data_IF_210440927255
#
_entry.id   IF_210440927255
#
_cell.length_a   1.000
_cell.length_b   1.000
_cell.length_c   1.000
_cell.angle_alpha   90.00
_cell.angle_beta   90.00
_cell.angle_gamma   90.00
#
_symmetry.space_group_name_H-M   'P 1'
#
loop_
_entity.id
_entity.type
_entity.pdbx_description
1 polymer ?
#
# COMPACT_ATOMS: atom_id res chain seq x y z
N UNK A 1 28.09 43.22 -12.48
CA UNK A 1 28.39 42.47 -11.22
C UNK A 1 26.86 42.54 -10.87
N UNK A 2 26.00 41.49 -11.32
CA UNK A 2 24.58 41.76 -10.90
C UNK A 2 24.17 40.52 -9.89
N UNK A 3 23.85 40.70 -8.48
CA UNK A 3 23.65 39.71 -7.59
C UNK A 3 22.60 39.75 -7.83
N UNK A 4 22.09 37.85 -7.66
CA UNK A 4 21.03 36.83 -7.79
C UNK A 4 20.67 37.31 -6.17
N UNK A 5 19.52 37.28 -5.81
CA UNK A 5 19.00 37.04 -4.48
C UNK A 5 18.99 35.33 -4.07
N UNK A 6 19.28 35.61 -3.21
CA UNK A 6 18.83 34.22 -1.76
C UNK A 6 17.61 33.35 -2.57
N UNK A 7 17.67 32.31 -2.96
CA UNK A 7 16.47 31.38 -3.02
C UNK A 7 15.30 31.63 -2.05
N UNK A 8 13.84 31.71 -2.51
CA UNK A 8 12.97 32.03 -1.65
C UNK A 8 12.89 30.93 -0.94
N UNK A 9 12.47 30.27 0.58
CA UNK A 9 12.02 28.83 1.00
C UNK A 9 11.09 27.83 -0.03
N UNK A 10 11.94 26.92 -0.29
CA UNK A 10 11.49 26.04 -1.25
C UNK A 10 10.12 26.15 -1.03
N UNK A 11 9.33 26.00 -2.54
CA UNK A 11 7.53 25.35 -2.42
C UNK A 11 7.75 23.81 -2.43
N UNK A 12 7.21 23.21 -0.96
CA UNK A 12 7.21 21.87 -0.59
C UNK A 12 6.67 21.53 -2.35
N UNK A 13 7.48 20.75 -3.16
CA UNK A 13 7.07 19.86 -4.04
C UNK A 13 6.18 18.94 -4.00
N UNK A 14 4.48 18.78 -3.74
CA UNK A 14 3.70 17.64 -3.23
C UNK A 14 3.68 16.86 -4.72
N UNK A 15 4.17 15.36 -4.75
CA UNK A 15 4.35 14.43 -5.52
C UNK A 15 2.52 13.41 -5.35
N UNK A 16 2.32 13.37 -6.51
CA UNK A 16 0.90 13.01 -6.89
C UNK A 16 1.68 11.42 -6.57
N UNK A 17 0.55 10.64 -5.19
CA UNK A 17 1.21 9.33 -5.36
C UNK A 17 0.05 8.20 -5.28
N UNK A 18 -0.13 7.11 -5.40
CA UNK A 18 -1.14 6.08 -5.47
C UNK A 18 -0.14 4.57 -4.21
N UNK A 19 -1.40 4.78 -3.19
CA UNK A 19 -1.38 3.90 -1.60
C UNK A 19 -1.86 2.15 -2.57
N UNK A 20 -0.68 1.70 -2.03
CA UNK A 20 -1.12 0.18 -2.10
C UNK A 20 -0.98 -0.29 -0.96
N UNK A 21 -1.78 -1.24 -0.28
CA UNK A 21 -1.82 -2.02 0.91
C UNK A 21 -1.08 -3.24 0.59
N UNK A 22 -0.46 -4.07 2.01
CA UNK A 22 0.42 -5.15 1.71
C UNK A 22 -0.61 -6.36 2.00
N UNK A 23 -1.03 -7.02 2.71
CA UNK A 23 -1.94 -7.86 3.21
C UNK A 23 -3.20 -8.36 3.21
N UNK A 24 -3.42 -8.92 1.71
CA UNK A 24 -4.71 -9.37 1.15
C UNK A 24 -4.64 -8.29 -0.09
N UNK A 25 -4.24 -7.98 -0.22
CA UNK A 25 -4.04 -6.34 -1.25
C UNK A 25 -2.89 -6.68 -2.19
N UNK A 26 -1.45 -6.83 -2.21
CA UNK A 26 -0.64 -6.66 -2.84
C UNK A 26 -0.25 -8.47 -2.81
N UNK A 27 -0.27 -9.00 -1.51
CA UNK A 27 0.27 -10.44 -1.51
C UNK A 27 -1.05 -10.95 -0.65
N UNK A 28 -1.61 -12.07 -1.52
CA UNK A 28 -2.68 -13.36 -1.64
C UNK A 28 -2.17 -13.96 0.02
N UNK A 29 -2.67 -13.77 0.67
CA UNK A 29 -2.83 -13.96 2.17
C UNK A 29 -3.99 -15.21 2.09
N UNK A 30 -5.08 -15.64 1.58
CA UNK A 30 -5.80 -16.32 1.52
C UNK A 30 -5.70 -17.72 2.42
N UNK A 31 -4.36 -18.33 1.47
CA UNK A 31 -4.23 -19.75 2.62
C UNK A 31 -3.58 -19.49 3.75
N UNK A 32 -3.64 -18.26 4.42
CA UNK A 32 -2.84 -18.08 5.80
C UNK A 32 -3.63 -17.44 6.55
N UNK A 33 -4.88 -16.84 6.14
CA UNK A 33 -5.52 -15.91 6.80
C UNK A 33 -6.57 -16.78 8.71
N UNK A 34 -6.09 -18.48 8.01
CA UNK A 34 -6.74 -19.04 9.37
C UNK A 34 -5.90 -18.80 10.48
N UNK A 35 -4.51 -18.14 10.43
CA UNK A 35 -3.87 -17.99 11.31
C UNK A 35 -4.52 -16.56 12.72
N UNK A 36 -5.12 -15.49 11.50
CA UNK A 36 -5.39 -14.20 12.28
C UNK A 36 -7.04 -14.42 12.32
N UNK A 37 -7.70 -15.56 11.89
CA UNK A 37 -9.03 -16.03 12.05
C UNK A 37 -9.61 -16.02 13.70
N UNK A 38 -10.79 -16.21 13.83
CA UNK A 38 -11.15 -16.38 15.30
C UNK A 38 -10.63 -15.49 16.28
N UNK A 39 -10.78 -16.36 17.62
CA UNK A 39 -10.13 -15.63 19.25
C UNK A 39 -8.86 -15.63 19.52
N UNK A 40 -8.16 -16.89 18.48
CA UNK A 40 -6.69 -17.14 19.01
C UNK A 40 -5.95 -16.83 17.88
N UNK A 41 -5.74 -15.11 17.59
CA UNK A 41 -4.80 -14.79 16.64
C UNK A 41 -3.58 -14.91 16.61
N UNK A 42 -2.74 -15.15 15.94
CA UNK A 42 -1.34 -15.81 15.32
C UNK A 42 -0.88 -14.65 14.98
N UNK A 43 -0.42 -13.35 14.84
CA UNK A 43 0.20 -12.29 14.24
C UNK A 43 1.24 -12.76 13.21
N UNK A 44 2.30 -13.07 14.63
CA UNK A 44 3.55 -13.50 14.19
C UNK A 44 3.73 -14.68 13.43
N UNK A 45 2.75 -15.48 13.37
CA UNK A 45 3.04 -16.82 12.41
C UNK A 45 2.17 -16.53 10.99
N UNK A 46 1.46 -15.44 11.52
CA UNK A 46 0.69 -15.33 9.92
C UNK A 46 1.85 -14.46 9.11
N UNK A 47 2.26 -12.98 9.90
CA UNK A 47 3.16 -12.35 9.10
C UNK A 47 5.07 -13.27 8.47
N UNK A 48 5.14 -14.23 9.17
CA UNK A 48 6.29 -15.45 8.97
C UNK A 48 5.93 -15.86 7.73
N UNK A 49 4.44 -16.40 7.85
CA UNK A 49 4.46 -17.73 6.30
C UNK A 49 4.15 -16.32 5.40
N UNK A 50 3.60 -15.54 5.33
CA UNK A 50 3.28 -14.30 4.55
C UNK A 50 4.38 -14.51 3.33
N UNK A 51 5.77 -14.36 3.58
CA UNK A 51 7.09 -14.68 2.99
C UNK A 51 6.90 -15.35 1.61
N UNK A 52 6.20 -16.65 2.17
CA UNK A 52 5.88 -17.55 0.96
C UNK A 52 4.57 -17.27 0.19
N UNK A 53 3.83 -16.25 0.23
CA UNK A 53 2.72 -16.37 -0.20
C UNK A 53 2.33 -15.59 -1.95
N UNK A 54 1.65 -15.67 -2.30
CA UNK A 54 1.92 -15.09 -3.68
C UNK A 54 1.31 -13.32 -3.54
N UNK A 55 1.61 -13.14 -5.20
CA UNK A 55 0.90 -11.84 -5.67
C UNK A 55 -0.42 -11.62 -6.05
N UNK A 56 -1.24 -10.69 -5.69
CA UNK A 56 -2.56 -10.54 -6.68
C UNK A 56 -1.77 -9.80 -7.96
N UNK A 57 -1.51 -10.52 -8.91
CA UNK A 57 -1.04 -9.61 -9.69
C UNK A 57 -1.39 -9.08 -10.71
N UNK A 58 -3.06 -8.75 -10.78
CA UNK A 58 -3.53 -7.44 -11.36
C UNK A 58 -3.19 -6.23 -10.15
N UNK A 59 -2.76 -6.28 -9.03
CA UNK A 59 -2.15 -5.28 -8.01
C UNK A 59 -0.88 -5.03 -9.04
N UNK A 60 0.01 -5.70 -9.03
CA UNK A 60 1.46 -5.62 -9.49
C UNK A 60 1.04 -4.51 -10.41
N UNK A 61 0.29 -5.75 -11.60
CA UNK A 61 0.21 -4.65 -12.65
C UNK A 61 0.17 -2.86 -12.96
N UNK A 62 -0.87 -2.86 -11.56
CA UNK A 62 -1.69 -1.10 -11.23
C UNK A 62 -0.22 -0.40 -10.83
N UNK A 63 0.17 -1.26 -9.96
CA UNK A 63 1.85 -0.86 -9.77
C UNK A 63 2.70 -0.25 -10.77
N UNK A 64 3.00 -0.71 -11.45
CA UNK A 64 3.62 -0.88 -12.37
C UNK A 64 3.01 0.59 -13.89
N UNK A 65 1.33 0.37 -13.63
CA UNK A 65 0.64 1.44 -14.28
C UNK A 65 1.13 2.73 -13.86
N UNK A 66 0.49 2.77 -12.65
CA UNK A 66 0.51 3.87 -11.38
C UNK A 66 1.98 4.62 -11.90
N UNK A 67 3.02 3.76 -11.78
CA UNK A 67 4.48 4.03 -12.02
C UNK A 67 4.73 4.43 -13.35
N UNK A 68 4.21 4.39 -14.28
CA UNK A 68 4.32 4.84 -15.63
C UNK A 68 3.75 5.79 -16.03
N UNK A 69 2.50 6.05 -15.43
CA UNK A 69 1.68 7.27 -15.33
C UNK A 69 2.48 8.32 -14.60
N UNK A 70 3.61 8.54 -13.73
CA UNK A 70 4.41 9.55 -13.06
C UNK A 70 4.11 9.38 -11.88
N UNK A 71 3.49 8.61 -10.93
CA UNK A 71 3.05 8.34 -9.50
C UNK A 71 4.24 7.76 -8.60
N UNK A 72 4.39 8.42 -7.47
CA UNK A 72 4.69 7.78 -6.52
C UNK A 72 3.74 6.75 -5.87
N UNK A 73 4.72 5.88 -5.63
CA UNK A 73 4.07 4.34 -5.09
C UNK A 73 4.65 4.22 -3.56
N UNK A 74 3.39 4.11 -2.82
CA UNK A 74 3.49 4.13 -1.67
C UNK A 74 2.44 3.34 -0.95
N UNK A 75 3.60 2.56 -0.50
CA UNK A 75 3.22 1.18 0.40
C UNK A 75 2.62 1.47 1.46
N UNK A 76 1.86 0.87 2.00
CA UNK A 76 1.38 0.91 3.34
C UNK A 76 1.14 -0.36 4.12
N UNK A 77 1.14 -0.61 5.53
CA UNK A 77 0.91 -2.03 5.93
C UNK A 77 0.89 -2.00 7.49
N UNK A 78 -0.24 -2.11 8.18
CA UNK A 78 -0.51 -2.44 9.29
C UNK A 78 0.14 -3.73 10.13
N UNK A 79 1.75 -4.17 9.30
CA UNK A 79 2.81 -4.71 10.02
C UNK A 79 3.33 -4.34 10.81
N UNK A 80 3.74 -4.46 11.94
CA UNK A 80 4.38 -4.11 12.96
C UNK A 80 5.76 -4.00 12.50
N UNK A 81 6.81 -2.70 12.47
CA UNK A 81 7.81 -2.71 12.11
C UNK A 81 8.83 -3.91 12.62
N UNK A 82 8.85 -4.47 13.32
CA UNK A 82 9.32 -5.61 13.41
C UNK A 82 9.83 -6.63 12.27
N UNK A 83 9.06 -6.24 11.44
CA UNK A 83 8.57 -7.27 9.82
C UNK A 83 9.30 -6.13 8.55
N UNK A 84 9.11 -5.46 8.70
CA UNK A 84 9.95 -4.80 7.52
C UNK A 84 10.85 -5.19 6.75
N UNK A 85 12.16 -5.57 7.23
CA UNK A 85 13.07 -6.61 6.18
C UNK A 85 12.32 -7.75 5.37
N UNK A 86 11.16 -8.29 6.35
CA UNK A 86 10.50 -9.25 5.76
C UNK A 86 9.66 -9.25 4.54
N UNK A 87 8.72 -7.89 4.73
CA UNK A 87 8.16 -7.53 3.52
C UNK A 87 8.98 -6.83 2.63
N UNK A 88 10.48 -6.16 3.01
CA UNK A 88 11.19 -5.39 1.62
C UNK A 88 11.49 -6.67 0.93
N UNK A 89 11.85 -7.84 1.21
CA UNK A 89 12.23 -9.23 0.67
C UNK A 89 11.08 -9.63 -0.16
N UNK A 90 10.18 -9.43 0.90
CA UNK A 90 8.75 -9.92 -0.40
C UNK A 90 8.32 -8.98 -1.09
N UNK A 91 8.86 -8.11 -1.27
CA UNK A 91 8.95 -7.08 -2.40
C UNK A 91 9.98 -7.10 -3.61
N UNK A 92 10.84 -7.50 -2.96
CA UNK A 92 12.21 -7.59 -3.94
C UNK A 92 12.15 -9.13 -4.63
N UNK A 93 11.41 -10.06 -4.14
CA UNK A 93 11.35 -11.07 -4.51
C UNK A 93 10.28 -11.34 -5.90
N UNK A 94 9.20 -9.93 -6.12
CA UNK A 94 8.28 -10.46 -6.85
C UNK A 94 8.32 -8.97 -7.92
N UNK A 95 10.12 -8.63 -7.71
CA UNK A 95 10.47 -7.38 -8.62
C UNK A 95 9.16 -5.81 -8.13
N UNK A 96 8.49 -5.51 -7.10
CA UNK A 96 7.41 -4.41 -6.96
C UNK A 96 8.74 -3.33 -6.32
N UNK A 97 8.50 -2.60 -7.58
CA UNK A 97 9.65 -1.05 -6.77
C UNK A 97 8.55 0.06 -5.84
N UNK A 98 9.29 0.39 -4.74
CA UNK A 98 7.91 1.34 -4.42
C UNK A 98 9.09 2.69 -3.75
N UNK A 99 8.64 4.18 -3.86
CA UNK A 99 9.45 5.27 -3.26
C UNK A 99 9.71 5.33 -1.57
N UNK A 100 7.93 4.34 -0.99
CA UNK A 100 8.02 4.92 0.39
C UNK A 100 6.92 3.64 1.09
N UNK A 101 8.01 3.37 2.13
CA UNK A 101 6.74 2.19 2.78
C UNK A 101 6.74 2.52 4.41
N UNK A 102 5.08 3.25 4.63
CA UNK A 102 4.85 2.98 6.02
C UNK A 102 4.59 1.77 6.44
N UNK A 103 5.07 1.85 7.64
CA UNK A 103 4.46 0.81 8.69
C UNK A 103 3.91 1.02 9.99
N UNK A 104 2.86 -0.04 10.60
CA UNK A 104 2.54 0.27 12.37
C UNK A 104 3.82 0.60 12.69
N UNK A 105 3.81 1.34 13.63
CA UNK A 105 5.04 1.48 15.01
C UNK A 105 5.13 0.24 15.95
N UNK A 106 6.11 -0.54 16.49
CA UNK A 106 6.02 -1.33 17.51
C UNK A 106 4.89 -0.75 18.78
N UNK A 107 4.83 -2.24 19.33
CA UNK A 107 3.85 -1.92 20.47
C UNK A 107 2.28 -1.04 20.17
N UNK A 108 2.02 -0.67 18.89
CA UNK A 108 0.91 -0.17 18.51
C UNK A 108 -0.22 -1.52 18.22
N UNK A 109 -0.99 -1.29 19.30
CA UNK A 109 -2.25 -2.65 19.25
C UNK A 109 -3.65 -1.96 18.57
N UNK A 110 -3.29 -0.89 18.36
CA UNK A 110 -4.94 -0.19 17.78
C UNK A 110 -5.11 -0.70 16.03
N UNK A 111 -6.83 -0.92 16.11
CA UNK A 111 -7.17 -1.22 14.65
C UNK A 111 -6.30 -0.64 13.77
N UNK A 112 -6.05 -1.53 12.54
CA UNK A 112 -5.92 -0.88 11.33
C UNK A 112 -6.22 0.22 10.85
N UNK A 113 -7.13 0.69 10.62
CA UNK A 113 -7.99 2.10 10.06
C UNK A 113 -7.61 3.10 11.06
N UNK A 114 -7.57 2.78 12.47
CA UNK A 114 -6.67 3.91 13.34
C UNK A 114 -4.90 4.00 12.68
N UNK A 115 -4.39 3.46 12.63
CA UNK A 115 -2.79 3.39 12.20
C UNK A 115 -2.41 4.07 11.20
N UNK A 116 -3.90 3.36 10.01
CA UNK A 116 -3.61 4.02 8.83
C UNK A 116 -3.67 5.10 8.36
N UNK A 117 -4.96 6.01 9.76
CA UNK A 117 -5.02 7.47 10.00
C UNK A 117 -4.29 8.61 9.73
N UNK A 118 -3.32 7.86 10.93
CA UNK A 118 -1.91 8.26 11.33
C UNK A 118 -0.79 8.28 9.91
N UNK A 119 -0.77 7.36 9.55
CA UNK A 119 0.15 6.97 8.21
C UNK A 119 -0.36 7.71 7.31
N UNK A 120 -1.45 8.13 6.75
CA UNK A 120 -1.76 9.19 5.82
C UNK A 120 -1.27 10.65 6.23
N UNK A 121 -1.35 11.18 7.41
CA UNK A 121 -1.24 12.32 8.21
C UNK A 121 0.67 12.16 7.71
N UNK A 122 1.34 11.29 7.97
CA UNK A 122 2.67 11.37 8.16
C UNK A 122 3.07 11.31 6.23
N UNK A 123 2.53 10.03 5.30
CA UNK A 123 2.30 10.21 4.15
C UNK A 123 2.10 11.97 3.20
N UNK A 124 0.97 12.25 3.59
CA UNK A 124 0.91 14.22 3.95
C UNK A 124 1.53 14.96 3.80
N UNK A 125 2.72 14.34 4.90
CA UNK A 125 3.73 15.83 5.92
C UNK A 125 4.49 15.17 5.03
N UNK A 126 5.02 14.11 4.15
CA UNK A 126 6.08 13.93 3.82
C UNK A 126 5.74 14.71 2.19
N UNK A 127 5.05 15.53 1.90
CA UNK A 127 5.11 15.79 0.68
C UNK A 127 4.40 14.97 -0.19
N UNK A 128 3.45 14.08 -0.53
CA UNK A 128 3.09 12.76 -1.26
C UNK A 128 1.26 13.73 -0.65
N UNK A 129 0.79 13.22 -2.23
CA UNK A 129 -0.51 13.49 -2.61
C UNK A 129 -1.32 12.32 -2.78
N UNK A 130 -1.75 11.57 -1.90
CA UNK A 130 -2.73 10.43 -2.40
C UNK A 130 -3.54 10.60 -3.15
N UNK A 131 -3.69 10.01 -4.25
CA UNK A 131 -5.36 10.72 -5.17
C UNK A 131 -5.97 9.15 -5.44
N UNK A 132 -5.38 8.20 -5.38
CA UNK A 132 -5.68 6.66 -5.33
C UNK A 132 -5.07 5.45 -4.58
N UNK A 133 -5.78 4.51 -4.12
CA UNK A 133 -5.41 3.48 -3.31
C UNK A 133 -6.02 2.48 -3.64
N UNK A 134 -5.21 1.24 -3.38
CA UNK A 134 -5.71 -0.36 -3.41
C UNK A 134 -5.62 -1.01 -2.14
N UNK A 135 -6.50 -1.40 -1.54
CA UNK A 135 -6.62 -1.65 0.02
C UNK A 135 -8.30 -2.90 -0.06
N UNK A 136 -8.14 -4.29 0.94
CA UNK A 136 -8.70 -5.08 1.10
C UNK A 136 -10.05 -4.74 2.42
N UNK A 137 -9.56 -4.17 2.97
CA UNK A 137 -10.24 -3.98 4.20
C UNK A 137 -11.24 -2.89 4.30
N UNK A 138 -12.40 -3.32 4.70
CA UNK A 138 -13.95 -2.22 4.56
C UNK A 138 -13.53 -0.88 5.29
N UNK A 139 -13.17 -1.35 6.15
CA UNK A 139 -12.91 -0.07 7.01
C UNK A 139 -11.51 1.01 6.93
N UNK A 140 -11.07 0.59 6.31
CA UNK A 140 -9.88 1.26 5.84
C UNK A 140 -9.86 1.85 4.40
N UNK A 141 -10.80 1.26 3.70
CA UNK A 141 -11.01 1.60 2.64
C UNK A 141 -12.23 2.62 2.61
N UNK A 142 -12.98 2.66 3.87
CA UNK A 142 -13.74 3.78 4.24
C UNK A 142 -13.16 5.21 4.57
N UNK A 143 -11.90 4.80 5.57
CA UNK A 143 -10.93 5.81 6.17
C UNK A 143 -10.18 6.60 4.61
N UNK A 144 -9.97 5.69 3.70
CA UNK A 144 -9.19 6.71 2.61
C UNK A 144 -10.42 7.47 1.71
N UNK A 145 -11.12 6.96 1.46
CA UNK A 145 -12.65 7.59 0.59
C UNK A 145 -13.60 8.73 1.71
N UNK A 146 -13.27 8.64 2.73
CA UNK A 146 -13.37 10.03 3.96
C UNK A 146 -12.58 10.91 3.86
N UNK A 147 -11.15 10.81 3.40
CA UNK A 147 -9.53 11.59 2.99
C UNK A 147 -9.95 12.05 1.59
N UNK A 148 -11.01 12.05 0.88
CA UNK A 148 -10.74 12.11 -0.71
C UNK A 148 -9.93 11.74 -1.64
N UNK A 149 -9.40 9.88 -1.64
CA UNK A 149 -8.90 9.14 -2.19
C UNK A 149 -9.74 8.32 -2.60
N UNK A 150 -9.62 8.13 -4.07
CA UNK A 150 -10.57 7.43 -4.66
C UNK A 150 -9.54 5.31 -4.42
N UNK A 151 -10.82 4.48 -4.23
CA UNK A 151 -10.59 3.01 -3.79
C UNK A 151 -10.68 2.16 -4.33
N UNK A 152 -9.73 1.44 -4.78
CA UNK A 152 -9.93 0.00 -5.77
C UNK A 152 -10.09 -0.97 -4.69
N UNK A 153 -11.00 -1.73 -4.08
CA UNK A 153 -11.02 -2.55 -3.34
C UNK A 153 -10.56 -3.97 -4.32
N UNK A 154 -10.14 -4.73 -3.20
CA UNK A 154 -9.08 -5.70 -3.64
C UNK A 154 -10.00 -6.99 -3.20
N UNK A 155 -10.20 -7.78 -3.51
CA UNK A 155 -10.77 -9.18 -3.32
C UNK A 155 -9.99 -10.26 -3.58
N UNK A 156 -10.07 -11.13 -2.51
CA UNK A 156 -9.63 -12.45 -2.80
C UNK A 156 -10.18 -13.40 -3.59
N UNK A 157 -9.63 -14.25 -4.57
CA UNK A 157 -9.98 -15.16 -5.05
C UNK A 157 -11.24 -14.77 -6.26
N UNK A 158 -10.78 -13.56 -7.37
CA UNK A 158 -10.83 -13.00 -8.65
C UNK A 158 -9.98 -13.85 -9.53
N UNK A 159 -10.00 -15.34 -9.82
CA UNK A 159 -9.19 -15.47 -11.03
C UNK A 159 -8.97 -14.39 -12.52
N UNK A 160 -7.73 -14.04 -12.63
CA UNK A 160 -7.71 -13.56 -14.01
C UNK A 160 -7.83 -14.16 -15.45
N UNK A 161 -8.87 -13.64 -15.69
CA UNK A 161 -9.09 -14.68 -17.18
C UNK A 161 -8.20 -14.31 -17.80
N UNK A 162 -7.65 -15.62 -18.10
CA UNK A 162 -6.16 -15.54 -19.01
C UNK A 162 -6.55 -15.60 -20.38
N UNK A 163 -7.53 -15.34 -20.92
CA UNK A 163 -8.49 -14.94 -21.95
C UNK A 163 -8.30 -13.49 -22.62
N UNK A 164 -6.99 -12.78 -22.49
CA UNK A 164 -6.50 -12.09 -23.56
C UNK A 164 -6.98 -10.87 -24.07
N UNK A 165 -7.82 -10.38 -23.55
CA UNK A 165 -9.25 -9.57 -23.98
C UNK A 165 -9.04 -8.42 -23.28
N UNK A 166 -8.08 -7.00 -23.66
CA UNK A 166 -8.03 -5.63 -23.80
C UNK A 166 -9.36 -5.34 -22.76
N UNK A 167 -9.61 -5.06 -21.84
CA UNK A 167 -11.12 -4.80 -21.78
C UNK A 167 -11.42 -3.86 -20.20
N UNK A 168 -10.20 -2.51 -20.32
CA UNK A 168 -10.22 -1.24 -19.47
C UNK A 168 -10.69 -0.10 -20.42
N UNK A 169 -12.13 0.02 -20.58
CA UNK A 169 -12.25 1.05 -21.09
C UNK A 169 -13.45 2.06 -19.63
N UNK A 170 -12.97 2.57 -19.07
CA UNK A 170 -13.40 4.04 -18.96
C UNK A 170 -12.76 4.85 -18.19
N UNK A 171 -12.26 6.18 -18.62
CA UNK A 171 -11.49 7.22 -18.13
C UNK A 171 -12.19 8.29 -16.84
#
# INVERSE_FOLDING_TARGET
MSYRPAAQAGELVVTDAVIFDMDGTLCDVSSIEHFVEGENRNFDAFHGAAIDCPPHLHVVEAVTQAREAGNAIVIVTARSAKWRDYTIMWLDKYDIGFDHLYMRIEADFRPDYVVKADILKAIKKDGFEPTRAWDDNPKVIALWRENGIDVTEVRAGVPIRTDGEAGFNDF
#
